data_IF_695829756640
#
_entry.id   IF_695829756640
#
_cell.length_a   1.000
_cell.length_b   1.000
_cell.length_c   1.000
_cell.angle_alpha   90.00
_cell.angle_beta   90.00
_cell.angle_gamma   90.00
#
_symmetry.space_group_name_H-M   'P 1'
#
loop_
_entity.id
_entity.type
_entity.pdbx_description
1 polymer ?
#
# COMPACT_ATOMS: atom_id res chain seq x y z
N UNK A 1 32.88 -38.25 5.70
CA UNK A 1 33.13 -37.20 6.88
C UNK A 1 32.71 -35.97 6.50
N UNK A 2 33.40 -35.36 6.25
CA UNK A 2 33.52 -33.68 6.02
C UNK A 2 32.25 -33.69 4.40
N UNK A 3 32.34 -34.62 3.49
CA UNK A 3 31.07 -34.35 2.59
C UNK A 3 29.87 -34.51 2.89
N UNK A 4 29.47 -35.29 3.93
CA UNK A 4 28.37 -35.44 4.44
C UNK A 4 27.69 -34.21 5.11
N UNK A 5 28.91 -33.89 5.74
CA UNK A 5 28.60 -32.55 7.22
C UNK A 5 28.35 -31.00 5.98
N UNK A 6 29.05 -31.23 5.11
CA UNK A 6 29.35 -30.30 4.00
C UNK A 6 27.78 -29.87 3.49
N UNK A 7 27.37 -31.11 3.07
CA UNK A 7 26.10 -31.66 2.05
C UNK A 7 24.72 -31.07 3.35
N UNK A 8 25.15 -31.32 4.55
CA UNK A 8 23.49 -30.96 5.18
C UNK A 8 23.84 -29.68 5.88
N UNK A 9 24.83 -28.84 6.27
CA UNK A 9 25.07 -27.51 6.08
C UNK A 9 24.87 -26.79 4.50
N UNK A 10 24.40 -27.08 3.74
CA UNK A 10 24.03 -26.31 2.37
C UNK A 10 22.83 -26.51 2.10
N UNK A 11 22.30 -27.75 2.69
CA UNK A 11 20.50 -27.72 2.60
C UNK A 11 20.11 -27.24 3.73
N UNK A 12 20.46 -27.24 5.26
CA UNK A 12 19.69 -26.20 6.40
C UNK A 12 20.02 -24.72 5.60
N UNK A 13 21.34 -24.35 4.84
CA UNK A 13 21.29 -22.85 4.37
C UNK A 13 20.41 -23.05 3.16
N UNK A 14 20.08 -23.80 2.73
CA UNK A 14 18.73 -23.49 1.51
C UNK A 14 17.48 -23.38 2.12
N UNK A 15 17.51 -24.19 3.26
CA UNK A 15 16.22 -24.33 3.71
C UNK A 15 15.57 -22.52 4.57
N UNK A 16 16.80 -22.09 5.30
CA UNK A 16 16.85 -20.65 5.90
C UNK A 16 16.60 -19.62 5.09
N UNK A 17 17.48 -19.98 3.69
CA UNK A 17 16.83 -18.58 2.53
C UNK A 17 15.42 -19.08 2.05
N UNK A 18 15.38 -20.51 1.91
CA UNK A 18 13.69 -20.10 1.40
C UNK A 18 12.60 -19.95 2.13
N UNK A 19 12.70 -19.91 3.54
CA UNK A 19 12.23 -19.47 4.87
C UNK A 19 11.88 -17.83 4.24
N UNK A 20 12.95 -17.08 4.33
CA UNK A 20 13.23 -15.95 3.71
C UNK A 20 12.44 -15.25 2.52
N UNK A 21 12.16 -16.04 1.24
CA UNK A 21 11.63 -15.61 0.68
C UNK A 21 10.04 -14.88 0.35
N UNK A 22 9.23 -15.85 1.04
CA UNK A 22 7.74 -14.76 1.48
C UNK A 22 8.37 -13.60 1.88
N UNK A 23 9.21 -13.51 3.34
CA UNK A 23 9.01 -11.77 3.83
C UNK A 23 10.46 -11.35 2.88
N UNK A 24 10.62 -11.45 1.45
CA UNK A 24 11.18 -10.48 0.27
C UNK A 24 9.95 -10.18 0.42
N UNK A 25 9.30 -11.42 -0.35
CA UNK A 25 7.72 -10.71 -0.79
C UNK A 25 7.06 -9.60 -0.29
N UNK A 26 6.80 -9.89 0.85
CA UNK A 26 5.99 -8.88 2.04
C UNK A 26 6.74 -7.56 2.00
N UNK A 27 8.08 -7.68 1.81
CA UNK A 27 8.75 -6.30 1.36
C UNK A 27 8.43 -5.35 -0.15
N UNK A 28 7.79 -6.35 -1.20
CA UNK A 28 7.53 -5.76 -2.32
C UNK A 28 6.10 -4.72 -2.00
N UNK A 29 5.16 -5.47 -1.19
CA UNK A 29 3.99 -5.12 -0.50
C UNK A 29 3.89 -3.70 -0.33
N UNK A 30 5.23 -3.03 0.47
CA UNK A 30 5.67 -1.84 0.84
C UNK A 30 6.17 -0.97 -0.01
N UNK A 31 6.36 -1.42 -1.67
CA UNK A 31 6.85 -0.89 -2.47
C UNK A 31 5.83 -0.15 -3.33
N UNK A 32 4.49 -1.32 -3.42
CA UNK A 32 3.09 -0.76 -3.75
C UNK A 32 2.08 0.71 -2.73
N UNK A 33 3.04 0.98 -1.78
CA UNK A 33 2.47 2.16 -0.55
C UNK A 33 2.69 2.91 -1.00
N UNK A 34 3.30 3.34 -1.95
CA UNK A 34 3.01 4.61 -2.77
C UNK A 34 1.32 4.68 -3.52
N UNK A 35 0.56 3.90 -3.76
CA UNK A 35 -0.39 4.51 -4.29
C UNK A 35 -1.34 4.35 -2.94
N UNK A 36 -2.19 5.55 -3.21
CA UNK A 36 -3.45 5.80 -2.30
C UNK A 36 -4.03 4.65 -2.05
N UNK A 37 -4.62 4.00 -3.06
CA UNK A 37 -5.70 2.64 -2.63
C UNK A 37 -4.85 2.10 -2.07
N UNK A 38 -3.51 1.17 -2.18
CA UNK A 38 -2.99 0.30 -2.24
C UNK A 38 -1.98 0.42 -0.09
N UNK A 39 -1.85 1.80 -0.28
CA UNK A 39 -1.35 2.30 0.74
C UNK A 39 -2.83 2.50 2.15
N UNK A 40 -4.10 2.96 1.44
CA UNK A 40 -4.87 3.48 2.29
C UNK A 40 -5.28 1.72 2.84
N UNK A 41 -5.16 0.68 2.44
CA UNK A 41 -5.67 -0.30 2.82
C UNK A 41 -4.74 -1.86 3.48
N UNK A 42 -3.18 -1.25 3.07
CA UNK A 42 -2.60 -1.38 3.65
C UNK A 42 -2.52 -1.15 5.36
N UNK A 43 -2.89 0.44 5.60
CA UNK A 43 -2.67 1.02 6.71
C UNK A 43 -4.01 0.20 7.80
N UNK A 44 -5.12 0.26 6.76
CA UNK A 44 -6.00 -0.43 7.27
C UNK A 44 -6.36 -1.78 7.96
N UNK A 45 -5.71 -2.57 7.22
CA UNK A 45 -4.82 -3.87 7.41
C UNK A 45 -4.55 -4.05 8.66
N UNK A 46 -3.15 -3.30 9.05
CA UNK A 46 -2.10 -3.00 10.21
C UNK A 46 -2.64 -2.36 11.37
N UNK A 47 -3.73 -1.63 11.12
CA UNK A 47 -4.40 -1.22 12.67
C UNK A 47 -5.85 -1.86 12.83
N UNK A 48 -6.32 -3.06 11.85
CA UNK A 48 -7.85 -3.83 12.43
C UNK A 48 -6.55 -4.49 13.37
N UNK A 49 -5.55 -5.01 12.65
CA UNK A 49 -4.90 -6.50 13.31
C UNK A 49 -4.27 -5.73 14.95
N UNK A 50 -3.98 -4.37 14.93
CA UNK A 50 -3.25 -3.62 16.19
C UNK A 50 -4.65 -3.76 17.16
N UNK A 51 -5.71 -3.42 16.75
CA UNK A 51 -7.16 -3.29 17.32
C UNK A 51 -7.58 -4.85 18.02
N UNK A 52 -7.45 -5.92 16.93
CA UNK A 52 -7.56 -7.02 17.36
C UNK A 52 -6.35 -7.79 18.09
N UNK A 53 -5.79 -7.57 18.52
CA UNK A 53 -4.13 -7.78 19.36
C UNK A 53 -4.98 -8.17 19.99
N UNK A 54 -5.98 -7.91 21.15
CA UNK A 54 -6.35 -7.95 22.54
C UNK A 54 -7.07 -9.48 21.95
N UNK A 55 -7.50 -10.22 20.80
CA UNK A 55 -8.43 -11.29 20.40
C UNK A 55 -7.22 -12.33 20.58
N UNK A 56 -5.84 -11.80 19.81
CA UNK A 56 -4.97 -13.23 19.80
C UNK A 56 -4.37 -13.22 20.75
N UNK A 57 -4.28 -12.73 21.72
CA UNK A 57 -3.95 -13.07 23.39
C UNK A 57 -4.65 -14.11 24.20
N UNK A 58 -6.11 -13.79 23.44
CA UNK A 58 -7.34 -14.84 24.18
C UNK A 58 -6.92 -16.32 23.07
N UNK A 59 -6.57 -16.20 22.37
CA UNK A 59 -6.85 -17.09 21.53
C UNK A 59 -5.72 -18.12 21.75
N UNK A 60 -4.52 -17.28 21.82
CA UNK A 60 -2.99 -17.69 23.16
C UNK A 60 -3.58 -18.53 24.23
N UNK A 61 -4.02 -17.67 24.74
CA UNK A 61 -3.98 -18.19 26.35
C UNK A 61 -5.31 -19.84 26.11
N UNK A 62 -6.10 -19.94 25.45
CA UNK A 62 -7.29 -20.68 25.42
C UNK A 62 -6.35 -21.90 24.19
N UNK A 63 -5.62 -21.32 23.31
CA UNK A 63 -4.85 -22.89 22.75
C UNK A 63 -4.03 -23.22 23.41
N UNK A 64 -3.25 -22.78 24.41
CA UNK A 64 -2.01 -23.06 25.42
C UNK A 64 -3.44 -24.15 26.26
N UNK A 65 -4.31 -23.79 27.14
CA UNK A 65 -5.02 -24.21 27.81
C UNK A 65 -5.64 -25.74 26.86
N UNK A 66 -5.96 -26.02 26.20
CA UNK A 66 -6.13 -27.12 25.37
C UNK A 66 -5.15 -27.95 25.11
N UNK A 67 -3.70 -27.25 24.00
CA UNK A 67 -2.69 -28.16 24.57
C UNK A 67 -2.12 -28.51 25.73
N UNK A 68 -2.24 -28.34 27.02
CA UNK A 68 -2.06 -28.27 28.02
C UNK A 68 -3.04 -30.00 28.10
N UNK A 69 -4.13 -29.30 27.89
CA UNK A 69 -5.34 -30.92 28.13
C UNK A 69 -5.18 -31.65 27.09
N UNK A 70 -4.56 -31.68 26.02
CA UNK A 70 -4.50 -33.03 25.14
C UNK A 70 -2.96 -33.76 25.56
N UNK A 71 -1.73 -32.79 26.18
CA UNK A 71 -0.76 -32.97 26.54
C UNK A 71 -0.98 -34.14 27.71
N UNK A 72 -1.61 -34.01 28.73
CA UNK A 72 -2.45 -34.18 29.70
C UNK A 72 -2.80 -35.65 29.58
N UNK A 73 -3.89 -35.92 28.47
CA UNK A 73 -4.50 -36.86 28.25
C UNK A 73 -3.56 -38.52 27.48
N UNK A 74 -2.27 -37.76 27.11
CA UNK A 74 -1.43 -38.22 25.91
C UNK A 74 -0.51 -39.08 26.66
N UNK A 75 0.07 -38.21 27.53
CA UNK A 75 1.10 -38.46 28.85
C UNK A 75 0.68 -39.70 30.09
N UNK A 76 -1.09 -39.59 30.38
CA UNK A 76 -1.87 -40.80 30.84
C UNK A 76 -2.12 -41.70 30.68
N UNK A 77 -1.99 -41.63 29.27
CA UNK A 77 -2.12 -43.26 28.26
C UNK A 77 -0.95 -43.71 28.24
N UNK A 78 0.54 -43.18 28.98
CA UNK A 78 1.56 -44.08 28.70
C UNK A 78 2.72 -43.86 27.41
N UNK A 79 2.20 -43.74 26.35
CA UNK A 79 2.44 -42.96 24.95
C UNK A 79 2.75 -41.49 25.24
N UNK A 80 3.89 -40.75 25.81
CA UNK A 80 4.65 -39.48 25.30
C UNK A 80 4.67 -39.84 24.01
N UNK A 81 4.13 -39.66 22.59
CA UNK A 81 4.07 -39.12 21.66
C UNK A 81 4.71 -37.38 21.86
N UNK A 82 5.19 -37.35 20.60
CA UNK A 82 6.18 -35.82 20.71
C UNK A 82 4.78 -34.89 20.67
N UNK A 83 5.15 -33.64 21.74
CA UNK A 83 4.48 -32.96 22.26
C UNK A 83 4.43 -31.63 20.97
N UNK A 84 5.26 -32.37 19.90
CA UNK A 84 5.48 -31.25 18.75
C UNK A 84 4.14 -31.99 17.64
N UNK A 85 3.66 -33.03 17.54
CA UNK A 85 2.33 -33.16 17.06
C UNK A 85 1.43 -32.87 17.56
N UNK A 86 1.14 -32.64 18.83
CA UNK A 86 -0.19 -32.25 19.89
C UNK A 86 0.06 -31.11 19.13
N UNK A 87 0.88 -30.19 19.09
CA UNK A 87 1.21 -29.17 18.80
C UNK A 87 0.11 -28.87 17.28
N UNK A 88 0.73 -29.18 16.11
CA UNK A 88 0.84 -29.32 14.76
C UNK A 88 -0.91 -29.64 14.43
N UNK A 89 -1.70 -30.78 15.47
CA UNK A 89 -2.60 -31.36 15.35
C UNK A 89 -4.08 -30.04 15.81
N UNK A 90 -3.62 -29.33 16.80
CA UNK A 90 -4.07 -27.91 17.35
C UNK A 90 -4.10 -26.99 16.21
N UNK A 91 -2.76 -26.77 15.89
CA UNK A 91 -2.35 -25.53 14.57
C UNK A 91 -3.60 -25.80 13.45
N UNK A 92 -3.48 -27.52 12.96
CA UNK A 92 -4.55 -27.29 11.50
C UNK A 92 -5.93 -27.05 12.34
N UNK A 93 -6.41 -27.61 13.55
CA UNK A 93 -7.53 -27.64 13.63
C UNK A 93 -7.94 -26.30 14.00
N UNK A 94 -7.02 -25.25 14.48
CA UNK A 94 -7.39 -23.47 14.03
C UNK A 94 -7.26 -23.23 12.98
N UNK A 95 -6.39 -24.02 12.48
CA UNK A 95 -6.60 -23.54 10.47
C UNK A 95 -7.65 -24.08 9.45
N UNK A 96 -8.49 -24.62 10.19
CA UNK A 96 -9.75 -25.49 9.39
C UNK A 96 -9.76 -26.27 8.87
N UNK A 97 -8.64 -27.18 9.38
CA UNK A 97 -7.67 -28.50 8.92
C UNK A 97 -7.88 -29.55 9.73
N UNK A 98 -9.01 -29.97 10.59
CA UNK A 98 -8.61 -30.77 11.49
C UNK A 98 -8.20 -32.35 11.33
N UNK A 99 -6.91 -32.74 11.70
CA UNK A 99 -6.93 -34.09 11.58
C UNK A 99 -6.94 -34.75 12.57
N UNK A 100 -8.02 -35.83 12.36
CA UNK A 100 -8.66 -36.29 13.50
C UNK A 100 -7.39 -38.03 13.80
N UNK A 101 -6.75 -38.79 12.71
CA UNK A 101 -5.88 -39.69 12.85
C UNK A 101 -5.45 -40.02 14.24
N UNK A 102 -4.54 -38.76 14.95
CA UNK A 102 -3.66 -38.75 15.78
C UNK A 102 -4.32 -39.02 16.87
N UNK A 103 -5.62 -38.98 16.85
CA UNK A 103 -6.30 -38.90 18.80
C UNK A 103 -6.80 -40.72 18.78
N UNK A 104 -6.16 -41.54 19.56
CA UNK A 104 -6.35 -42.71 19.68
C UNK A 104 -7.18 -43.08 21.63
N UNK A 105 -7.51 -42.15 22.41
CA UNK A 105 -8.48 -42.33 23.23
C UNK A 105 -9.96 -41.49 23.11
N UNK A 106 -10.78 -41.65 23.42
CA UNK A 106 -12.22 -41.42 23.34
C UNK A 106 -11.97 -40.19 24.37
N UNK A 107 -11.08 -39.99 25.35
CA UNK A 107 -11.23 -39.00 25.78
C UNK A 107 -10.63 -37.34 25.32
N UNK A 108 -9.67 -37.94 24.55
CA UNK A 108 -8.82 -36.73 23.64
C UNK A 108 -9.29 -36.47 22.83
N UNK A 109 -10.65 -36.94 21.67
CA UNK A 109 -11.59 -37.03 20.55
C UNK A 109 -12.07 -36.32 21.02
N UNK A 110 -13.23 -36.05 22.09
CA UNK A 110 -14.15 -35.21 22.74
C UNK A 110 -13.29 -33.81 23.00
N UNK A 111 -12.19 -33.63 23.61
CA UNK A 111 -11.59 -32.62 24.15
C UNK A 111 -11.27 -32.07 22.45
N UNK A 112 -11.03 -32.24 21.55
CA UNK A 112 -10.19 -32.54 20.29
C UNK A 112 -11.82 -31.40 19.38
N UNK A 113 -12.70 -32.76 19.62
CA UNK A 113 -14.02 -31.77 18.74
C UNK A 113 -14.24 -30.66 19.20
N UNK A 114 -14.18 -30.44 21.01
CA UNK A 114 -14.81 -28.95 21.96
C UNK A 114 -13.82 -28.04 21.23
N UNK A 115 -12.60 -28.06 21.22
CA UNK A 115 -11.67 -27.32 20.50
C UNK A 115 -12.17 -27.26 18.75
N UNK A 116 -12.03 -27.93 17.96
CA UNK A 116 -12.78 -27.37 16.87
C UNK A 116 -14.16 -26.83 16.72
N UNK A 117 -14.84 -27.15 17.66
CA UNK A 117 -16.17 -26.53 17.69
C UNK A 117 -16.19 -25.15 18.53
N UNK A 118 -15.17 -24.72 19.52
CA UNK A 118 -14.73 -23.41 19.96
C UNK A 118 -14.07 -22.50 19.23
N UNK A 119 -12.92 -23.08 18.26
CA UNK A 119 -12.20 -22.10 17.67
C UNK A 119 -12.67 -22.11 15.81
N UNK A 120 -13.41 -22.90 15.22
CA UNK A 120 -14.29 -22.78 14.02
C UNK A 120 -15.27 -22.11 13.91
N UNK A 121 -16.14 -22.32 15.10
CA UNK A 121 -17.69 -21.51 15.00
C UNK A 121 -17.87 -20.46 16.15
N UNK A 122 -16.78 -20.63 17.45
CA UNK A 122 -17.20 -19.68 18.26
C UNK A 122 -15.90 -18.33 18.04
N UNK A 123 -14.73 -18.80 18.28
CA UNK A 123 -13.01 -17.84 18.07
C UNK A 123 -13.22 -17.00 16.00
N UNK A 124 -13.44 -18.06 15.32
CA UNK A 124 -13.27 -17.26 14.11
C UNK A 124 -14.39 -16.51 13.28
N UNK A 125 -15.58 -16.94 13.49
CA UNK A 125 -16.80 -15.65 13.56
C UNK A 125 -16.83 -14.46 14.85
N UNK A 126 -16.26 -14.43 15.55
CA UNK A 126 -15.99 -13.01 16.34
C UNK A 126 -14.63 -12.27 15.83
N UNK A 127 -13.72 -13.63 15.02
CA UNK A 127 -12.80 -12.57 15.00
C UNK A 127 -13.00 -11.63 13.18
N UNK A 128 -14.30 -12.49 13.11
CA UNK A 128 -14.61 -11.86 11.45
C UNK A 128 -15.58 -10.48 12.02
N UNK A 129 -16.07 -10.86 12.87
CA UNK A 129 -16.78 -9.71 13.51
C UNK A 129 -16.26 -8.69 14.16
N UNK A 130 -15.20 -8.83 14.90
CA UNK A 130 -14.39 -7.82 15.46
C UNK A 130 -13.46 -6.76 14.09
N UNK A 131 -12.95 -7.76 13.06
CA UNK A 131 -12.37 -7.34 11.87
C UNK A 131 -13.04 -6.44 11.25
N UNK A 132 -14.76 -6.56 10.71
CA UNK A 132 -15.51 -6.16 10.14
C UNK A 132 -15.97 -4.58 10.97
N UNK A 133 -15.98 -4.42 12.49
CA UNK A 133 -16.14 -3.49 13.26
C UNK A 133 -14.73 -2.44 13.15
N UNK A 134 -13.74 -3.13 13.32
CA UNK A 134 -12.27 -2.11 13.51
C UNK A 134 -12.74 -2.07 11.70
N UNK A 135 -12.81 -2.82 10.48
CA UNK A 135 -13.25 -1.89 9.35
C UNK A 135 -13.29 -0.73 9.57
N UNK A 136 -15.03 -0.62 10.16
CA UNK A 136 -15.73 0.39 9.65
C UNK A 136 -15.00 1.65 10.26
N UNK A 137 -14.62 1.37 11.89
CA UNK A 137 -14.13 2.80 12.72
C UNK A 137 -12.76 3.30 12.43
N UNK A 138 -11.88 2.30 10.61
CA UNK A 138 -10.51 2.61 10.75
C UNK A 138 -10.85 3.49 8.98
N UNK A 139 -11.88 2.97 8.50
CA UNK A 139 -11.93 3.39 6.50
C UNK A 139 -12.36 4.58 6.64
N UNK A 140 -12.99 5.52 7.50
CA UNK A 140 -13.19 6.63 7.51
C UNK A 140 -12.05 7.65 7.75
N UNK A 141 -11.17 7.80 8.78
CA UNK A 141 -10.02 8.05 9.01
C UNK A 141 -8.61 7.89 7.69
N UNK A 142 -8.86 6.36 7.20
CA UNK A 142 -7.93 6.15 6.82
C UNK A 142 -6.94 6.72 5.78
N UNK A 143 -7.76 7.59 4.80
CA UNK A 143 -7.34 8.55 3.58
C UNK A 143 -6.09 9.84 4.53
N UNK A 144 -6.40 10.15 5.82
CA UNK A 144 -5.45 11.27 6.56
C UNK A 144 -4.43 10.11 6.88
N UNK A 145 -4.82 9.04 7.48
CA UNK A 145 -3.47 8.36 8.11
C UNK A 145 -2.68 8.35 6.61
N UNK A 146 -2.99 7.98 5.86
CA UNK A 146 -2.05 7.42 4.48
C UNK A 146 -1.71 9.14 4.24
N UNK A 147 -2.14 9.97 4.23
CA UNK A 147 -1.29 10.99 3.37
C UNK A 147 -0.36 11.68 4.44
N UNK A 148 -0.87 11.80 5.94
CA UNK A 148 0.27 11.84 7.07
C UNK A 148 1.50 11.03 7.18
N UNK A 149 1.69 9.58 6.99
CA UNK A 149 2.47 9.06 6.50
C UNK A 149 3.24 8.92 5.31
N UNK A 150 2.93 9.49 4.11
CA UNK A 150 2.93 9.52 3.13
C UNK A 150 4.26 10.79 3.18
N UNK A 151 3.47 11.98 3.95
CA UNK A 151 4.08 13.09 4.14
C UNK A 151 5.67 12.78 4.67
N UNK A 152 4.82 12.15 5.97
CA UNK A 152 6.14 12.02 6.64
C UNK A 152 7.70 11.02 6.37
N UNK A 153 6.96 9.59 5.69
CA UNK A 153 7.90 8.94 4.61
C UNK A 153 8.93 10.04 3.36
N UNK A 154 8.16 10.93 3.09
CA UNK A 154 8.65 12.16 1.83
C UNK A 154 10.03 12.81 2.52
N UNK A 155 9.19 13.32 3.74
CA UNK A 155 10.22 13.89 4.82
C UNK A 155 11.76 13.25 4.93
N UNK A 156 11.39 11.71 5.28
CA UNK A 156 12.43 10.89 5.66
C UNK A 156 13.36 10.53 4.26
N UNK A 157 12.76 10.68 2.67
CA UNK A 157 13.71 9.86 1.96
C UNK A 157 14.55 11.35 1.64
N UNK A 158 13.62 12.30 2.02
CA UNK A 158 14.70 14.14 1.45
C UNK A 158 15.71 14.10 2.68
N UNK A 159 15.98 13.44 3.73
CA UNK A 159 17.04 13.87 4.73
C UNK A 159 18.15 13.41 4.53
N UNK A 160 18.77 12.39 3.50
CA UNK A 160 20.12 12.60 2.78
C UNK A 160 20.64 13.38 2.29
N UNK A 161 21.77 14.52 2.80
CA UNK A 161 22.13 15.33 2.30
C UNK A 161 23.24 14.91 1.13
N UNK A 162 23.29 13.84 0.91
CA UNK A 162 23.90 13.60 -0.57
C UNK A 162 23.62 14.24 -1.72
N UNK A 163 25.39 15.17 -2.06
CA UNK A 163 25.15 15.16 -3.20
C UNK A 163 25.84 14.90 -4.44
N UNK A 164 25.37 13.34 -4.49
CA UNK A 164 25.46 12.65 -5.44
C UNK A 164 24.96 11.22 -5.14
N UNK A 165 23.33 11.55 -5.31
CA UNK A 165 22.42 9.98 -4.45
C UNK A 165 22.31 9.15 -6.22
N UNK A 166 23.14 8.30 -5.78
CA UNK A 166 22.66 6.99 -6.74
C UNK A 166 21.96 5.91 -5.79
N UNK A 167 20.57 5.91 -7.08
CA UNK A 167 19.28 4.81 -6.97
C UNK A 167 20.05 3.43 -6.64
N UNK A 168 19.98 2.63 -5.58
CA UNK A 168 19.77 1.02 -6.00
C UNK A 168 19.43 0.42 -7.62
N UNK A 169 20.32 -0.43 -7.98
CA UNK A 169 21.41 -1.17 -7.42
C UNK A 169 22.64 -0.26 -7.98
N UNK A 170 22.60 1.22 -8.99
CA UNK A 170 24.11 1.73 -8.95
C UNK A 170 24.47 2.28 -7.84
N UNK A 171 24.09 2.01 -6.62
CA UNK A 171 24.73 2.56 -5.12
C UNK A 171 25.95 1.78 -5.28
N UNK A 172 25.77 0.45 -6.00
CA UNK A 172 27.34 -0.44 -6.00
C UNK A 172 28.11 -0.11 -6.31
N UNK A 173 28.09 0.36 -7.86
CA UNK A 173 28.72 1.21 -9.07
C UNK A 173 29.81 2.10 -7.89
N UNK A 174 28.79 3.26 -7.04
CA UNK A 174 29.48 4.34 -6.24
C UNK A 174 30.63 3.90 -5.02
N UNK A 175 30.07 2.32 -4.12
CA UNK A 175 30.27 2.35 -3.27
C UNK A 175 32.00 1.38 -3.72
N UNK A 176 31.89 1.27 -5.48
CA UNK A 176 33.36 0.19 -4.96
C UNK A 176 33.84 0.58 -6.16
N UNK A 177 33.55 2.11 -7.05
CA UNK A 177 34.61 2.34 -8.21
C UNK A 177 34.51 4.17 -7.58
N UNK A 178 33.55 4.75 -6.94
CA UNK A 178 33.76 6.14 -7.22
C UNK A 178 34.09 6.76 -5.07
N UNK A 179 33.52 5.72 -4.29
CA UNK A 179 33.83 6.00 -2.95
C UNK A 179 35.52 5.91 -2.90
N UNK A 180 36.18 4.88 -3.29
CA UNK A 180 37.43 4.72 -2.64
C UNK A 180 38.84 5.86 -3.24
N UNK A 181 37.56 6.45 -4.44
CA UNK A 181 38.51 7.77 -4.62
C UNK A 181 38.49 8.62 -3.83
N UNK A 182 37.89 8.90 -3.51
CA UNK A 182 37.30 10.25 -2.44
C UNK A 182 38.75 10.14 -1.24
N UNK A 183 38.93 9.56 -1.04
CA UNK A 183 40.62 9.78 -0.15
C UNK A 183 41.46 9.98 -0.96
N UNK A 184 41.76 9.59 -2.39
CA UNK A 184 42.68 10.15 -3.11
C UNK A 184 42.44 11.29 -3.86
N UNK A 185 41.49 12.00 -4.18
CA UNK A 185 41.16 13.62 -4.88
C UNK A 185 40.83 14.25 -4.39
N UNK A 186 41.53 15.44 -4.48
CA UNK A 186 40.91 16.94 -4.39
C UNK A 186 38.90 16.85 -4.98
N UNK A 187 38.44 17.47 -3.92
CA UNK A 187 37.32 18.10 -4.03
C UNK A 187 36.44 18.47 -5.56
N UNK A 188 37.28 19.09 -5.81
CA UNK A 188 36.83 19.44 -7.43
C UNK A 188 37.01 18.36 -7.93
N UNK A 189 38.18 17.44 -8.34
CA UNK A 189 38.21 16.98 -9.51
C UNK A 189 37.14 15.44 -9.17
N UNK A 190 36.83 15.25 -7.70
CA UNK A 190 36.15 14.24 -7.23
C UNK A 190 34.77 14.38 -7.72
N UNK A 191 34.15 15.99 -7.54
CA UNK A 191 32.74 16.05 -8.18
C UNK A 191 32.90 16.31 -9.72
N UNK A 192 33.98 16.37 -10.59
CA UNK A 192 34.27 16.25 -12.38
C UNK A 192 33.67 14.62 -12.68
N UNK A 193 34.82 13.98 -11.92
CA UNK A 193 34.66 12.40 -12.03
C UNK A 193 33.41 11.81 -11.74
N UNK A 194 32.71 12.56 -10.77
CA UNK A 194 31.42 11.65 -9.97
C UNK A 194 30.49 12.39 -11.17
N UNK A 195 30.56 13.30 -11.66
CA UNK A 195 29.41 13.49 -12.06
C UNK A 195 29.56 13.46 -14.03
N UNK A 196 30.54 12.55 -14.40
CA UNK A 196 30.91 11.32 -15.28
C UNK A 196 30.51 10.52 -14.98
N UNK A 197 30.22 9.51 -14.27
CA UNK A 197 30.56 8.37 -13.95
C UNK A 197 28.80 8.84 -14.13
N UNK A 198 28.02 9.55 -13.39
CA UNK A 198 26.70 9.46 -13.28
C UNK A 198 26.08 9.95 -14.59
N UNK A 199 26.89 10.33 -15.70
CA UNK A 199 25.94 10.95 -16.25
C UNK A 199 26.14 9.65 -17.75
N UNK A 200 27.40 9.21 -17.15
CA UNK A 200 27.41 7.82 -18.21
C UNK A 200 26.41 6.51 -17.59
N UNK A 201 26.12 6.17 -16.68
CA UNK A 201 25.53 5.11 -15.95
C UNK A 201 23.59 5.58 -15.96
N UNK A 202 23.13 7.08 -16.02
CA UNK A 202 22.10 7.65 -15.80
C UNK A 202 22.03 7.71 -17.46
N UNK A 203 22.50 7.80 -18.53
CA UNK A 203 21.90 8.04 -20.12
C UNK A 203 20.95 7.05 -20.42
N UNK A 204 21.47 5.71 -19.82
CA UNK A 204 20.38 4.49 -20.37
C UNK A 204 19.20 4.75 -20.17
N UNK A 205 19.32 4.78 -18.68
CA UNK A 205 18.12 4.91 -18.26
C UNK A 205 17.19 6.13 -18.77
N UNK A 206 17.87 7.39 -18.50
CA UNK A 206 17.52 9.07 -19.29
C UNK A 206 16.77 8.54 -20.67
N UNK A 207 17.38 8.16 -21.57
CA UNK A 207 16.87 8.21 -22.84
C UNK A 207 15.82 6.80 -22.82
N UNK A 208 15.43 6.10 -21.96
CA UNK A 208 14.79 4.92 -22.37
C UNK A 208 13.20 5.39 -21.96
N UNK A 209 13.49 6.57 -20.60
CA UNK A 209 12.67 7.25 -19.74
C UNK A 209 12.16 8.22 -20.98
N UNK A 210 12.66 9.10 -21.70
CA UNK A 210 12.58 10.08 -22.49
C UNK A 210 11.93 9.70 -24.05
N UNK A 211 12.24 8.78 -24.73
CA UNK A 211 11.90 7.77 -25.25
C UNK A 211 9.92 7.24 -25.07
N UNK A 212 10.14 6.31 -23.64
CA UNK A 212 8.63 6.49 -23.42
C UNK A 212 7.87 7.55 -22.81
N UNK A 213 8.19 8.79 -22.41
CA UNK A 213 7.60 9.69 -22.33
C UNK A 213 7.05 10.81 -23.61
N UNK A 214 8.14 10.42 -24.66
CA UNK A 214 7.99 11.15 -25.96
C UNK A 214 6.91 10.69 -26.51
N UNK A 215 6.19 9.15 -26.36
CA UNK A 215 5.60 8.01 -26.96
C UNK A 215 4.18 7.94 -26.08
N UNK A 216 4.43 8.25 -25.02
CA UNK A 216 3.25 8.65 -24.22
C UNK A 216 2.51 10.18 -24.16
N UNK A 217 1.62 10.36 -25.25
CA UNK A 217 0.79 11.17 -25.68
C UNK A 217 0.84 12.30 -24.77
N UNK A 218 0.39 13.73 -24.32
CA UNK A 218 -0.17 14.49 -23.43
C UNK A 218 -0.97 14.56 -22.87
N UNK A 219 -1.93 13.10 -23.05
CA UNK A 219 -3.14 12.44 -22.94
C UNK A 219 -2.95 11.41 -21.24
N UNK A 220 -1.44 11.14 -21.28
CA UNK A 220 -1.60 9.81 -20.24
C UNK A 220 -0.76 10.71 -18.99
N UNK A 221 -0.27 12.20 -19.41
CA UNK A 221 0.09 13.02 -18.32
C UNK A 221 -1.31 13.44 -17.54
N UNK A 222 -2.19 13.87 -18.53
CA UNK A 222 -3.78 14.01 -17.45
C UNK A 222 -4.47 13.03 -16.62
N UNK A 223 -4.14 11.34 -17.21
CA UNK A 223 -4.31 10.40 -16.62
C UNK A 223 -3.62 10.55 -15.37
N UNK A 224 -1.97 10.45 -15.22
CA UNK A 224 -1.13 10.41 -14.23
C UNK A 224 -1.31 11.64 -13.46
N UNK A 225 -1.88 12.78 -13.57
CA UNK A 225 -1.68 14.03 -12.87
C UNK A 225 -3.11 13.58 -12.15
N UNK A 226 -4.14 13.35 -12.94
CA UNK A 226 -5.83 12.94 -12.28
C UNK A 226 -5.01 11.82 -10.96
N UNK A 227 -4.48 10.77 -11.64
CA UNK A 227 -4.37 9.79 -10.16
C UNK A 227 -3.71 10.51 -9.11
N UNK A 228 -2.90 11.07 -9.32
CA UNK A 228 -2.00 12.07 -7.79
C UNK A 228 -3.26 13.51 -7.37
N UNK A 229 -3.36 13.77 -8.53
CA UNK A 229 -4.48 15.09 -7.95
C UNK A 229 -5.72 14.34 -7.21
N UNK A 230 -6.14 13.08 -6.95
CA UNK A 230 -7.09 12.67 -6.02
C UNK A 230 -6.79 12.93 -4.69
N UNK A 231 -6.26 13.85 -4.07
CA UNK A 231 -5.80 14.38 -1.99
C UNK A 231 -6.65 15.10 -2.26
N UNK A 232 -7.55 16.26 -3.31
CA UNK A 232 -8.53 16.89 -2.71
C UNK A 232 -10.27 17.25 -3.19
N UNK A 233 -9.43 16.79 -4.80
CA UNK A 233 -11.03 16.87 -5.60
C UNK A 233 -12.29 16.06 -5.30
N UNK A 234 -12.31 14.65 -4.26
CA UNK A 234 -13.45 14.00 -3.91
C UNK A 234 -14.02 15.08 -2.58
N UNK A 235 -13.34 15.86 -1.65
CA UNK A 235 -14.38 16.78 -1.09
C UNK A 235 -14.66 18.22 -1.51
N UNK A 236 -13.84 18.29 -2.62
CA UNK A 236 -14.04 19.94 -3.17
C UNK A 236 -15.74 19.20 -3.97
N UNK A 237 -15.84 17.98 -4.54
CA UNK A 237 -16.68 17.69 -5.53
C UNK A 237 -18.48 17.33 -4.79
N UNK A 238 -17.94 17.18 -2.76
CA UNK A 238 -19.25 16.67 -2.48
C UNK A 238 -20.26 18.14 -2.34
N UNK A 239 -21.35 17.86 -2.29
CA UNK A 239 -22.62 18.96 -2.58
C UNK A 239 -22.64 19.37 -1.11
N UNK A 240 -21.79 18.71 0.25
CA UNK A 240 -22.23 19.49 1.47
C UNK A 240 -20.35 20.37 1.53
N UNK A 241 -20.37 20.18 0.99
CA UNK A 241 -18.80 21.10 0.91
C UNK A 241 -19.16 22.56 0.19
N UNK A 242 -19.52 22.32 -1.24
CA UNK A 242 -19.96 23.19 -2.18
C UNK A 242 -20.92 24.35 -1.44
N UNK A 243 -22.00 23.61 -0.96
CA UNK A 243 -23.05 24.45 -0.17
C UNK A 243 -23.33 24.09 1.12
N UNK A 244 -22.18 24.57 2.23
CA UNK A 244 -22.31 23.66 3.80
C UNK A 244 -23.08 24.69 4.29
N UNK A 245 -24.48 23.53 4.71
CA UNK A 245 -25.44 23.85 5.67
C UNK A 245 -24.83 25.09 7.08
N UNK A 246 -24.76 25.95 7.47
CA UNK A 246 -24.93 26.51 8.64
C UNK A 246 -25.66 26.66 9.75
N UNK A 247 -25.73 25.64 10.77
CA UNK A 247 -26.67 25.68 11.72
C UNK A 247 -26.25 26.93 12.86
N UNK A 248 -25.70 27.94 12.60
CA UNK A 248 -25.72 29.13 13.73
C UNK A 248 -27.19 29.43 13.93
N UNK A 249 -27.47 30.02 14.92
CA UNK A 249 -29.00 30.68 15.46
C UNK A 249 -29.17 32.18 15.04
N UNK A 250 -28.47 32.67 13.84
CA UNK A 250 -28.77 33.61 13.18
C UNK A 250 -29.04 33.73 12.28
N UNK A 251 -29.18 32.49 11.60
CA UNK A 251 -29.87 32.07 10.59
C UNK A 251 -29.00 32.62 9.22
N UNK A 252 -27.64 33.00 9.83
CA UNK A 252 -27.40 33.53 8.13
C UNK A 252 -26.10 33.02 7.43
N UNK A 253 -26.77 32.96 5.80
CA UNK A 253 -25.87 31.53 5.27
C UNK A 253 -24.73 31.90 4.78
N UNK A 254 -23.64 31.25 4.46
CA UNK A 254 -22.09 31.87 3.92
C UNK A 254 -22.55 32.28 2.22
N UNK A 255 -23.17 31.92 1.41
CA UNK A 255 -23.48 32.61 0.03
C UNK A 255 -24.94 32.41 -0.18
N UNK A 256 -25.33 33.31 -0.86
CA UNK A 256 -26.78 33.19 -1.62
C UNK A 256 -26.87 32.63 -2.67
N UNK A 257 -26.10 32.53 -3.15
CA UNK A 257 -25.60 31.99 -4.53
C UNK A 257 -24.90 30.34 -4.82
N UNK A 258 -25.69 29.28 -5.27
CA UNK A 258 -25.02 28.06 -5.35
C UNK A 258 -23.45 28.19 -5.64
N UNK A 259 -22.70 27.00 -5.79
CA UNK A 259 -21.65 27.24 -6.20
C UNK A 259 -21.59 26.99 -7.70
N UNK A 260 -22.30 26.05 -8.13
CA UNK A 260 -22.92 25.96 -9.80
C UNK A 260 -22.99 27.09 -10.40
N UNK A 261 -23.96 28.07 -9.99
CA UNK A 261 -23.60 29.23 -10.53
C UNK A 261 -22.87 30.30 -10.79
N UNK A 262 -21.52 30.52 -9.78
CA UNK A 262 -20.76 30.94 -9.75
C UNK A 262 -19.52 30.32 -10.67
N UNK A 263 -19.37 29.10 -10.57
CA UNK A 263 -18.60 28.49 -12.07
C UNK A 263 -18.98 28.75 -13.31
N UNK A 264 -20.14 28.91 -13.40
CA UNK A 264 -20.37 29.33 -14.55
C UNK A 264 -20.05 30.39 -15.62
N UNK A 265 -19.57 31.52 -14.70
CA UNK A 265 -19.03 33.11 -14.47
C UNK A 265 -17.72 33.11 -15.00
N UNK A 266 -16.77 31.48 -14.74
CA UNK A 266 -15.38 31.92 -14.71
C UNK A 266 -15.01 31.05 -15.96
N UNK A 267 -14.09 31.38 -16.92
CA UNK A 267 -13.90 30.44 -17.99
C UNK A 267 -12.81 29.52 -17.30
N UNK A 268 -13.31 28.47 -18.13
CA UNK A 268 -13.40 27.23 -17.74
C UNK A 268 -11.30 27.03 -18.74
N UNK A 269 -10.61 26.52 -16.78
CA UNK A 269 -9.34 26.88 -17.05
C UNK A 269 -8.96 25.65 -17.95
N UNK A 270 -9.53 24.37 -17.52
CA UNK A 270 -9.69 23.09 -18.57
C UNK A 270 -9.29 23.16 -19.87
N UNK A 271 -10.22 24.22 -20.33
CA UNK A 271 -9.40 24.20 -22.05
C UNK A 271 -8.56 25.09 -22.10
N UNK A 272 -7.42 23.84 -23.07
CA UNK A 272 -6.27 24.63 -23.72
C UNK A 272 -7.02 25.88 -24.57
N UNK A 273 -5.74 26.89 -24.53
CA UNK A 273 -6.01 27.99 -24.96
C UNK A 273 -6.11 28.07 -27.15
N UNK A 274 -6.06 26.95 -27.21
CA UNK A 274 -6.31 26.54 -28.76
C UNK A 274 -7.80 26.42 -28.90
N UNK A 275 -8.26 25.04 -27.92
CA UNK A 275 -9.44 24.96 -27.83
C UNK A 275 -10.46 26.01 -27.66
N UNK A 276 -10.21 26.91 -27.17
CA UNK A 276 -10.76 28.44 -26.53
C UNK A 276 -10.65 29.33 -27.78
N UNK A 277 -9.44 28.86 -28.35
CA UNK A 277 -9.48 30.13 -29.80
C UNK A 277 -10.50 28.78 -31.03
N UNK A 278 -10.57 28.42 -31.06
CA UNK A 278 -11.41 27.34 -32.49
C UNK A 278 -12.81 27.49 -31.99
N UNK A 279 -12.93 27.93 -30.65
CA UNK A 279 -14.90 27.83 -30.19
C UNK A 279 -14.65 29.50 -30.52
N UNK A 280 -13.96 30.24 -30.21
CA UNK A 280 -14.25 31.94 -30.65
C UNK A 280 -14.00 31.97 -32.69
N UNK A 281 -13.34 31.36 -32.89
CA UNK A 281 -13.17 31.11 -34.45
C UNK A 281 -14.48 30.42 -35.13
N UNK A 282 -15.21 29.21 -34.23
CA UNK A 282 -16.14 29.12 -35.05
C UNK A 282 -17.77 30.01 -34.50
N UNK A 283 -17.68 30.80 -33.40
CA UNK A 283 -18.73 31.92 -33.29
C UNK A 283 -18.44 32.79 -34.38
N UNK A 284 -17.24 33.11 -34.64
CA UNK A 284 -17.44 34.37 -35.04
C UNK A 284 -17.57 33.87 -36.53
N UNK A 285 -17.37 32.52 -37.60
CA UNK A 285 -17.75 31.95 -38.53
C UNK A 285 -18.95 32.29 -38.35
N UNK A 286 -19.96 31.99 -37.60
CA UNK A 286 -21.84 31.75 -37.34
C UNK A 286 -22.03 32.95 -37.43
N UNK A 287 -21.76 34.23 -36.54
CA UNK A 287 -22.09 35.47 -36.82
C UNK A 287 -21.75 36.02 -38.28
N UNK A 288 -20.59 35.69 -38.92
CA UNK A 288 -20.38 36.17 -40.69
C UNK A 288 -21.50 35.18 -41.47
N UNK A 289 -21.81 34.07 -41.29
CA UNK A 289 -22.46 33.72 -41.94
C UNK A 289 -23.88 33.85 -41.74
N UNK A 290 -24.25 34.53 -40.68
CA UNK A 290 -25.88 35.25 -40.15
C UNK A 290 -25.76 36.45 -41.13
N UNK A 291 -24.55 37.83 -40.64
CA UNK A 291 -24.74 38.49 -41.77
C UNK A 291 -24.33 38.34 -43.21
N UNK A 292 -23.87 37.63 -43.83
CA UNK A 292 -24.09 37.23 -45.19
C UNK A 292 -25.45 37.07 -45.59
N UNK A 293 -26.36 36.38 -44.93
CA UNK A 293 -27.72 35.99 -45.31
C UNK A 293 -28.40 36.63 -44.71
N UNK A 294 -28.28 37.76 -44.01
CA UNK A 294 -28.94 39.42 -44.18
C UNK A 294 -28.77 40.20 -45.04
N UNK A 295 -27.67 39.77 -45.70
CA UNK A 295 -27.70 41.21 -46.85
C UNK A 295 -27.89 40.16 -48.07
N UNK A 296 -27.76 38.98 -48.43
CA UNK A 296 -28.48 38.47 -49.22
C UNK A 296 -29.75 38.74 -49.61
N UNK A 297 -30.24 38.74 -48.12
CA UNK A 297 -31.93 39.05 -48.26
C UNK A 297 -32.46 40.68 -48.79
N UNK A 298 -31.60 41.57 -48.52
CA UNK A 298 -31.50 42.65 -48.91
C UNK A 298 -31.60 43.69 -50.45
#
# INVERSE_FOLDING_TARGET
ADEDTAAQFKLESFQVLSCIAPLIWMRLITVFDGFKYIGTMQICVARMLRESGIFFVLLAIVGIGFAQSMYAIDAADGHTDRANLIINNLIQGLLGSPDFSGASNAWALWIYYFWNVFTTILLLNILISLFSSAYDDVTDDASAHFLAFFAGKTVSMIRAPDKYVYPAPFNLIETFFVAPFEWLMSKKRYAKYNRIVMTTVFLIPLIVIALVESQLDVRASLIIRNLYDHVDEGEEEDPKNQDPETDHEDGMEISRVPFKELVKEFPNSYQSMESSILAEINALKHQIAELSEKLDKK
#
